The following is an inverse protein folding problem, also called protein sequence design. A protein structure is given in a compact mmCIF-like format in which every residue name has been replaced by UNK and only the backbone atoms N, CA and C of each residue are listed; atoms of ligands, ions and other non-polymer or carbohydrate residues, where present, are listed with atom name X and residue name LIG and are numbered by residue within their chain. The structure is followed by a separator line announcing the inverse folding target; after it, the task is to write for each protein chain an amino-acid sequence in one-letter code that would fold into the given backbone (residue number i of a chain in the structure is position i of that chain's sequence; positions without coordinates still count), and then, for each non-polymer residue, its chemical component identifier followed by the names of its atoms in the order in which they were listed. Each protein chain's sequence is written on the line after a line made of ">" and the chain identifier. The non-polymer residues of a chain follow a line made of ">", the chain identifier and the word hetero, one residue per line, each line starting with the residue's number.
data_IF_384204484522
#
_entry.id   IF_384204484522
#
_cell.length_a   1.000
_cell.length_b   1.000
_cell.length_c   1.000
_cell.angle_alpha   90.00
_cell.angle_beta   90.00
_cell.angle_gamma   90.00
#
_symmetry.space_group_name_H-M   'P 1'
#
loop_
_entity.id
_entity.type
_entity.pdbx_description
1 polymer ?
#
# COMPACT_ATOMS: atom_id res chain seq x y z
N UNK A 1 26.36 -11.33 -7.90
CA UNK A 1 25.32 -10.78 -7.01
C UNK A 1 23.57 -10.72 -8.08
N UNK A 2 22.99 -10.98 -7.44
CA UNK A 2 21.37 -10.56 -8.20
C UNK A 2 21.60 -9.41 -7.48
N UNK A 3 21.16 -8.62 -7.69
CA UNK A 3 20.22 -7.34 -6.89
C UNK A 3 19.30 -7.12 -6.13
N UNK A 4 19.48 -7.23 -5.12
CA UNK A 4 18.09 -6.89 -3.52
C UNK A 4 17.82 -5.75 -4.37
N UNK A 5 16.68 -5.66 -4.92
CA UNK A 5 15.30 -4.17 -4.99
C UNK A 5 15.69 -3.38 -3.89
N UNK A 6 15.49 -1.98 -4.14
CA UNK A 6 14.90 -1.52 -3.05
C UNK A 6 13.72 -2.11 -2.84
N UNK A 7 13.12 -1.53 -1.59
CA UNK A 7 11.55 -2.02 -1.42
C UNK A 7 10.42 -1.07 -1.65
N UNK A 8 10.91 0.07 -1.61
CA UNK A 8 10.13 1.20 -2.69
C UNK A 8 9.95 1.20 -4.21
N UNK A 9 10.60 0.23 -4.90
CA UNK A 9 10.94 -0.36 -6.03
C UNK A 9 9.33 -1.38 -6.22
N UNK A 10 9.47 -2.17 -5.53
CA UNK A 10 8.59 -2.85 -5.21
C UNK A 10 7.28 -2.68 -4.72
N UNK A 11 7.04 -1.63 -4.03
CA UNK A 11 5.46 -1.28 -3.47
C UNK A 11 5.42 -0.32 -4.43
N UNK A 12 6.12 0.67 -5.59
CA UNK A 12 5.37 1.28 -6.95
C UNK A 12 5.26 -0.14 -7.97
N UNK A 13 6.15 -1.20 -7.62
CA UNK A 13 5.45 -1.78 -8.83
C UNK A 13 3.82 -2.50 -8.49
N UNK A 14 3.70 -2.92 -7.27
CA UNK A 14 2.36 -2.67 -6.80
C UNK A 14 1.40 -1.79 -7.00
N UNK A 15 2.00 -0.25 -6.71
CA UNK A 15 0.88 0.75 -6.90
C UNK A 15 0.97 0.99 -8.55
N UNK A 16 1.39 0.20 -9.54
CA UNK A 16 0.83 0.30 -10.46
C UNK A 16 -0.25 -1.10 -10.99
N UNK A 17 -0.06 -1.92 -10.45
CA UNK A 17 -0.91 -2.78 -10.42
C UNK A 17 -2.27 -2.59 -9.91
N UNK A 18 -2.06 -2.05 -8.62
CA UNK A 18 -3.58 -1.00 -8.05
C UNK A 18 -4.46 -0.49 -8.82
N UNK A 19 -3.96 0.44 -9.40
CA UNK A 19 -4.15 1.78 -10.43
C UNK A 19 -5.08 1.11 -11.84
N UNK A 20 -3.94 -0.26 -12.26
CA UNK A 20 -4.93 -0.62 -13.12
C UNK A 20 -6.23 -1.40 -12.71
N UNK A 21 -6.23 -1.81 -11.77
CA UNK A 21 -7.31 -2.57 -11.76
C UNK A 21 -8.59 -1.60 -10.71
N UNK A 22 -7.91 -0.35 -10.11
CA UNK A 22 -8.87 0.62 -10.11
C UNK A 22 -9.56 0.81 -10.81
N UNK A 23 -8.35 1.74 -12.19
CA UNK A 23 -9.22 2.17 -13.58
C UNK A 23 -10.12 1.15 -14.42
N UNK A 24 -10.02 -0.18 -13.82
CA UNK A 24 -10.92 -1.32 -14.66
C UNK A 24 -12.20 -1.17 -14.05
N UNK A 25 -11.96 -1.02 -12.61
CA UNK A 25 -13.45 -0.73 -11.64
C UNK A 25 -14.24 0.14 -12.05
N UNK A 26 -13.49 1.43 -12.10
CA UNK A 26 -13.76 2.71 -12.11
C UNK A 26 -14.73 2.67 -13.70
N UNK A 27 -14.21 1.77 -14.52
CA UNK A 27 -14.73 1.90 -15.99
C UNK A 27 -15.78 0.69 -16.04
N UNK A 28 -16.44 0.09 -14.62
CA UNK A 28 -17.69 -0.81 -14.78
C UNK A 28 -17.40 -1.72 -15.26
N UNK A 29 -16.07 -2.31 -14.74
CA UNK A 29 -15.54 -3.88 -14.96
C UNK A 29 -15.79 -4.73 -13.60
N UNK A 30 -17.02 -5.99 -13.41
CA UNK A 30 -17.42 -5.91 -12.79
C UNK A 30 -16.06 -7.20 -11.74
N UNK A 31 -15.28 -8.18 -12.45
CA UNK A 31 -14.64 -8.59 -11.70
C UNK A 31 -13.27 -8.11 -11.47
N UNK A 32 -13.44 -6.97 -11.79
CA UNK A 32 -12.18 -6.33 -11.07
C UNK A 32 -11.81 -5.78 -10.06
N UNK A 33 -13.03 -5.90 -8.68
CA UNK A 33 -13.23 -5.13 -7.88
C UNK A 33 -12.82 -6.10 -6.61
N UNK A 34 -12.87 -7.48 -6.74
CA UNK A 34 -12.18 -8.58 -5.90
C UNK A 34 -10.94 -8.30 -5.81
N UNK A 35 -10.36 -8.56 -7.02
CA UNK A 35 -8.70 -8.42 -7.24
C UNK A 35 -8.72 -6.93 -6.66
N UNK A 36 -8.94 -6.19 -6.78
CA UNK A 36 -8.62 -4.59 -6.09
C UNK A 36 -8.57 -4.15 -4.40
N UNK A 37 -9.48 -5.32 -4.10
CA UNK A 37 -9.93 -5.69 -2.54
C UNK A 37 -8.35 -6.40 -2.09
N UNK A 38 -7.92 -7.43 -2.83
CA UNK A 38 -7.20 -8.58 -2.38
C UNK A 38 -5.44 -7.77 -2.33
N UNK A 39 -5.57 -6.91 -3.77
CA UNK A 39 -3.87 -6.07 -3.69
C UNK A 39 -4.17 -5.05 -3.12
N UNK A 40 -4.79 -4.30 -2.33
CA UNK A 40 -4.88 -3.41 -1.37
C UNK A 40 -4.84 -3.92 -0.45
N UNK A 41 -5.51 -4.71 0.07
CA UNK A 41 -5.24 -5.75 1.77
C UNK A 41 -4.03 -6.42 1.68
N UNK A 42 -3.49 -6.96 0.58
CA UNK A 42 -1.93 -7.19 1.01
C UNK A 42 -1.08 -6.16 0.82
N UNK A 43 -1.00 -5.07 0.17
CA UNK A 43 -0.31 -3.83 -0.31
C UNK A 43 -0.63 -2.99 1.48
N UNK A 44 -1.79 -3.18 2.29
CA UNK A 44 -1.73 -2.32 3.31
C UNK A 44 -1.00 -3.48 4.49
N UNK A 45 -1.27 -4.69 4.29
CA UNK A 45 -0.94 -5.23 5.62
C UNK A 45 0.61 -5.20 5.59
N UNK A 46 1.11 -5.45 4.12
CA UNK A 46 2.63 -5.73 4.36
C UNK A 46 3.15 -4.12 4.58
N UNK A 47 2.56 -3.06 3.76
CA UNK A 47 3.20 -1.61 4.39
C UNK A 47 2.77 -1.02 6.15
N UNK A 48 1.85 -1.65 6.70
CA UNK A 48 1.75 -1.49 8.29
C UNK A 48 2.62 -1.93 9.06
N UNK A 49 3.15 -3.27 8.60
CA UNK A 49 3.85 -3.88 9.09
C UNK A 49 5.79 -3.52 9.30
N UNK A 50 5.85 -2.90 7.71
CA UNK A 50 7.08 -2.35 7.33
C UNK A 50 7.06 -0.54 8.14
N UNK A 51 5.51 -0.13 8.41
CA UNK A 51 5.66 1.10 9.21
C UNK A 51 5.58 0.50 11.13
N UNK A 52 5.63 -0.37 11.63
CA UNK A 52 5.82 -0.79 12.24
C UNK A 52 6.97 -0.87 13.05
N UNK A 53 7.78 -1.36 12.46
CA UNK A 53 9.51 -2.41 12.34
C UNK A 53 9.96 -0.31 12.33
N UNK A 54 9.50 0.54 11.66
CA UNK A 54 10.28 2.04 11.56
C UNK A 54 9.89 2.84 12.83
N UNK A 55 8.38 2.41 13.02
CA UNK A 55 8.19 3.26 14.53
C UNK A 55 9.00 2.23 15.62
N UNK A 56 9.56 1.22 16.38
CA UNK A 56 10.36 1.20 17.16
C UNK A 56 11.34 1.15 16.63
N UNK A 57 11.78 1.58 15.86
CA UNK A 57 13.45 2.18 15.71
C UNK A 57 14.14 3.57 15.43
N UNK A 58 13.36 4.73 15.18
CA UNK A 58 13.30 6.06 14.89
C UNK A 58 12.28 6.80 14.81
N UNK A 59 11.75 8.14 15.61
CA UNK A 59 11.38 9.50 15.28
C UNK A 59 9.89 9.66 14.20
N UNK A 60 9.28 11.10 15.49
CA UNK A 60 8.23 11.27 14.63
C UNK A 60 7.79 10.99 13.28
N UNK A 61 6.57 10.62 13.70
CA UNK A 61 5.89 10.03 12.89
C UNK A 61 4.49 10.61 11.86
N UNK A 62 3.98 11.97 11.66
CA UNK A 62 3.15 12.83 11.61
C UNK A 62 2.90 12.44 10.11
N UNK A 63 3.22 11.82 9.03
CA UNK A 63 3.44 11.30 7.65
C UNK A 63 2.86 10.10 7.97
N UNK A 64 3.48 8.77 8.66
CA UNK A 64 3.17 7.58 8.60
C UNK A 64 1.59 7.37 9.22
N UNK A 65 1.05 8.43 10.45
CA UNK A 65 -0.36 8.85 11.22
C UNK A 65 -0.96 8.93 10.19
N UNK A 66 -0.55 9.82 9.33
CA UNK A 66 -1.27 10.37 7.81
C UNK A 66 -1.80 8.77 7.27
N UNK A 67 -0.55 8.04 6.50
CA UNK A 67 -0.79 6.45 5.94
C UNK A 67 -1.67 5.76 6.30
N UNK A 68 -1.71 5.56 7.32
CA UNK A 68 -2.71 4.36 8.39
C UNK A 68 -3.63 5.31 8.93
N UNK A 69 -4.06 6.62 8.99
CA UNK A 69 -5.25 7.08 8.62
C UNK A 69 -6.52 7.21 7.25
N UNK A 70 -4.92 7.06 6.12
CA UNK A 70 -5.97 6.56 5.11
C UNK A 70 -6.08 5.23 4.48
N UNK A 71 -5.29 4.39 5.36
CA UNK A 71 -5.57 3.08 5.08
C UNK A 71 -6.98 2.66 5.60
N UNK A 72 -7.27 3.21 7.02
CA UNK A 72 -8.49 3.01 7.46
C UNK A 72 -9.68 3.73 6.78
N UNK A 73 -9.68 4.79 6.14
CA UNK A 73 -10.25 5.71 5.40
C UNK A 73 -10.74 4.97 3.86
N UNK A 74 -9.51 4.15 3.31
CA UNK A 74 -9.71 3.52 2.31
C UNK A 74 -10.58 1.77 2.34
N UNK A 75 -10.12 1.45 3.54
CA UNK A 75 -11.07 0.24 3.82
C UNK A 75 -12.34 0.38 4.31
N UNK A 76 -12.94 1.32 4.83
CA UNK A 76 -14.29 2.09 4.83
C UNK A 76 -15.19 2.38 3.66
N UNK A 77 -14.22 2.80 2.75
CA UNK A 77 -14.93 3.01 1.15
C UNK A 77 -14.86 1.71 0.98
N UNK A 78 -14.33 1.11 0.73
CA UNK A 78 -14.58 -0.64 0.18
C UNK A 78 -15.54 -1.35 0.66
N UNK A 79 -15.55 -1.17 2.54
CA UNK A 79 -16.19 -1.95 2.83
C UNK A 79 -18.00 -1.39 2.54
N UNK A 80 -18.39 -0.24 1.59
CA UNK A 80 -19.55 -0.20 1.57
C UNK A 80 -19.41 0.43 -0.07
N UNK A 81 -18.61 -0.25 -0.98
CA UNK A 81 -18.46 0.38 -2.40
C UNK A 81 -19.20 -0.27 -3.55
N UNK A 82 -19.71 -1.49 -2.77
CA UNK A 82 -21.41 -2.23 -3.75
C UNK A 82 -22.40 -1.49 -3.01
N UNK A 83 -22.64 -0.82 -1.82
CA UNK A 83 -23.86 -0.42 -1.67
C UNK A 83 -23.70 1.17 -2.16
N UNK A 84 -22.91 2.19 -1.55
CA UNK A 84 -22.86 3.79 -2.22
C UNK A 84 -22.19 3.82 -2.95
N UNK A 85 -22.96 3.98 -4.38
CA UNK A 85 -21.52 4.51 -5.48
C UNK A 85 -21.06 5.76 -4.94
N UNK A 86 -21.07 6.38 -4.15
CA UNK A 86 -20.17 7.77 -3.80
C UNK A 86 -18.69 7.22 -3.06
N UNK A 87 -19.21 6.40 -2.89
CA UNK A 87 -18.02 5.41 -1.95
C UNK A 87 -16.91 5.08 -3.20
N UNK A 88 -17.66 4.54 -4.40
CA UNK A 88 -16.38 4.15 -5.28
C UNK A 88 -15.63 5.62 -6.00
N UNK A 89 -16.32 6.82 -5.57
CA UNK A 89 -15.81 7.82 -6.14
C UNK A 89 -14.80 8.36 -4.96
N UNK A 90 -15.06 8.19 -3.83
CA UNK A 90 -14.43 9.02 -2.67
C UNK A 90 -12.92 7.52 -2.56
N UNK A 91 -13.04 6.32 -3.02
CA UNK A 91 -11.87 5.48 -2.77
C UNK A 91 -10.91 5.80 -4.02
N UNK A 92 -11.62 5.87 -5.34
CA UNK A 92 -10.69 6.14 -6.16
C UNK A 92 -9.67 7.89 -5.89
N UNK A 93 -10.34 8.48 -5.10
CA UNK A 93 -9.75 9.79 -5.34
C UNK A 93 -8.82 9.50 -3.71
N UNK A 94 -9.21 8.86 -3.02
CA UNK A 94 -8.29 8.64 -1.83
C UNK A 94 -6.98 7.66 -2.20
N UNK A 95 -7.29 6.86 -3.10
CA UNK A 95 -6.15 5.81 -3.26
C UNK A 95 -5.25 6.82 -4.25
N UNK A 96 -5.55 7.45 -5.21
CA UNK A 96 -4.26 8.39 -6.03
C UNK A 96 -4.17 9.06 -5.23
N UNK A 97 -4.55 9.91 -4.08
CA UNK A 97 -3.63 10.26 -3.15
C UNK A 97 -3.14 9.96 -2.36
N UNK A 98 -3.22 8.79 -1.79
CA UNK A 98 -2.58 7.67 -0.74
C UNK A 98 -1.34 7.24 -1.58
N UNK A 99 -1.53 6.95 -2.43
CA UNK A 99 -0.49 6.24 -3.34
C UNK A 99 0.95 7.30 -3.95
N UNK A 100 0.30 8.65 -4.35
CA UNK A 100 0.90 10.12 -4.55
C UNK A 100 1.89 10.80 -3.48
N UNK A 101 1.40 10.27 -2.06
CA UNK A 101 1.85 10.24 -0.87
C UNK A 101 3.08 9.77 -0.62
N UNK A 102 2.78 8.23 -1.04
CA UNK A 102 3.78 7.46 -0.44
C UNK A 102 4.91 7.33 -1.37
N UNK A 103 4.51 7.39 -2.99
CA UNK A 103 5.86 7.29 -3.85
C UNK A 103 6.52 8.82 -4.30
N UNK A 104 6.21 9.79 -3.00
CA UNK A 104 6.64 11.04 -3.15
C UNK A 104 7.16 11.36 -1.96
N UNK A 105 6.57 10.83 -1.00
CA UNK A 105 7.35 11.41 0.08
C UNK A 105 7.58 10.17 1.38
N UNK A 106 7.06 9.08 0.88
CA UNK A 106 7.43 8.04 2.50
C UNK A 106 8.38 6.86 1.54
N UNK A 107 8.43 6.22 0.20
CA UNK A 107 9.26 5.94 -0.10
C UNK A 107 10.61 6.46 -0.31
N UNK A 108 10.73 7.75 -0.79
CA UNK A 108 12.21 8.37 -0.71
C UNK A 108 12.67 8.46 0.86
N UNK A 109 11.83 8.41 1.85
CA UNK A 109 12.64 8.61 3.06
C UNK A 109 12.78 7.02 3.55
N UNK A 110 12.01 6.41 2.94
CA UNK A 110 12.81 4.41 3.67
C UNK A 110 13.70 4.60 2.67
N UNK A 111 14.09 5.27 1.51
CA UNK A 111 15.03 4.83 1.02
C UNK A 111 16.38 5.62 1.32
N UNK A 112 16.75 6.95 1.95
CA UNK A 112 16.93 7.31 2.91
C UNK A 112 17.82 6.99 3.93
N UNK A 113 16.70 6.93 4.80
CA UNK A 113 16.78 6.44 6.32
C UNK A 113 17.10 5.61 6.23
N UNK A 114 16.79 4.16 5.88
CA UNK A 114 17.31 3.08 6.34
C UNK A 114 18.84 2.52 5.33
N UNK A 115 19.41 1.87 6.09
CA UNK A 115 20.95 1.20 5.29
C UNK A 115 20.49 -0.13 4.68
N UNK A 116 21.50 -0.44 4.15
CA UNK A 116 21.35 -1.76 3.24
C UNK A 116 21.04 -3.22 3.71
N UNK A 117 20.97 -3.49 5.11
CA UNK A 117 20.94 -4.30 6.17
C UNK A 117 19.40 -4.14 6.38
N UNK A 118 18.85 -2.70 6.60
CA UNK A 118 17.62 -2.41 6.92
C UNK A 118 16.71 -2.93 5.94
N UNK A 119 17.13 -2.50 4.79
CA UNK A 119 16.03 -2.55 3.38
C UNK A 119 16.00 -3.92 3.04
N UNK A 120 17.32 -4.84 3.11
CA UNK A 120 17.37 -6.18 2.95
C UNK A 120 16.42 -7.15 4.04
N UNK A 121 16.41 -6.58 5.31
CA UNK A 121 15.52 -7.39 6.55
C UNK A 121 14.05 -6.86 6.32
N UNK A 122 13.48 -5.46 5.45
CA UNK A 122 12.26 -5.13 4.90
C UNK A 122 11.76 -5.92 4.06
N UNK A 123 12.82 -6.02 3.03
CA UNK A 123 12.36 -6.55 1.74
C UNK A 123 11.97 -8.41 1.77
N UNK A 124 12.90 -9.00 3.17
CA UNK A 124 12.32 -10.22 3.33
C UNK A 124 10.95 -10.26 3.97
N UNK A 125 10.64 -9.42 4.71
CA UNK A 125 9.51 -10.06 5.70
C UNK A 125 8.21 -9.16 4.71
N UNK A 126 8.67 -8.08 3.48
CA UNK A 126 7.97 -7.98 2.91
C UNK A 126 7.09 -9.06 2.05
N UNK A 127 8.58 -9.79 1.43
CA UNK A 127 8.25 -10.76 0.45
C UNK A 127 7.44 -12.18 0.89
N UNK A 128 7.76 -12.14 2.57
CA UNK A 128 7.42 -13.33 3.30
C UNK A 128 5.85 -13.04 3.64
N UNK A 129 5.44 -11.63 3.59
CA UNK A 129 3.89 -11.31 3.60
C UNK A 129 3.17 -11.50 2.58
N UNK A 130 3.97 -10.71 1.39
CA UNK A 130 3.03 -10.74 0.03
C UNK A 130 2.86 -12.32 -0.37
N UNK A 131 3.54 -13.37 -0.02
CA UNK A 131 3.36 -14.96 -0.16
C UNK A 131 2.35 -15.22 0.55
N UNK A 132 1.84 -14.69 1.49
CA UNK A 132 1.01 -15.23 2.17
C UNK A 132 -0.42 -15.20 2.01
N UNK A 133 -1.08 -16.28 2.45
CA UNK A 133 -2.51 -16.10 1.95
C UNK A 133 -3.34 -15.73 2.80
N UNK A 134 -3.60 -14.36 2.46
CA UNK A 134 -3.98 -13.32 4.03
C UNK A 134 -6.11 -13.98 3.54
N UNK A 135 -6.10 -14.54 4.92
CA UNK A 135 -7.70 -14.58 4.77
C UNK A 135 -8.60 -12.77 5.56
N UNK A 136 -9.24 -13.00 5.26
CA UNK A 136 -10.09 -11.80 5.16
C UNK A 136 -10.95 -12.24 6.23
#
# INVERSE_FOLDING_TARGET
>A
MEEGGLISTRMREEHGKMIVLLNNFMKGDPDSLEPLKDAQGRHVFAEEKAIMVFYKNKKDFKLLSTILEQHKELRGYLDKIELDKKAAAKFEKLMKQHIGLEDSKFYPMLDKELNSKEQEEMFKEFMVLFNQKIDF
#
